data_IF_703565209517
#
_entry.id   IF_703565209517
#
_cell.length_a   1.000
_cell.length_b   1.000
_cell.length_c   1.000
_cell.angle_alpha   90.00
_cell.angle_beta   90.00
_cell.angle_gamma   90.00
#
_symmetry.space_group_name_H-M   'P 1'
#
loop_
_entity.id
_entity.type
_entity.pdbx_description
1 polymer ?
#
# COMPACT_ATOMS: atom_id res chain seq x y z
N UNK A 1 24.13 -27.71 5.59
CA UNK A 1 23.53 -27.33 4.52
C UNK A 1 22.34 -26.36 5.11
N UNK A 2 22.35 -25.08 5.22
CA UNK A 2 21.25 -24.62 5.72
C UNK A 2 20.71 -24.25 4.44
N UNK A 3 19.34 -24.89 4.14
CA UNK A 3 18.01 -24.40 2.85
C UNK A 3 17.82 -22.96 3.35
N UNK A 4 18.56 -22.50 2.67
CA UNK A 4 18.08 -20.58 3.07
C UNK A 4 17.27 -20.93 1.38
N UNK A 5 16.17 -21.12 1.86
CA UNK A 5 15.13 -20.70 0.99
C UNK A 5 15.16 -18.82 0.24
N UNK A 6 15.64 -18.69 -0.83
CA UNK A 6 15.86 -17.34 -1.28
C UNK A 6 14.58 -16.16 -1.02
N UNK A 7 15.15 -15.41 -0.25
CA UNK A 7 13.87 -14.24 0.35
C UNK A 7 12.82 -14.15 -1.23
N UNK A 8 11.76 -14.12 -0.88
CA UNK A 8 10.32 -14.18 -1.77
C UNK A 8 10.56 -12.92 -2.40
N UNK A 9 10.26 -12.43 -3.91
CA UNK A 9 10.56 -11.48 -4.78
C UNK A 9 9.09 -10.58 -4.24
N UNK A 10 9.92 -9.23 -3.57
CA UNK A 10 8.19 -8.56 -3.27
C UNK A 10 7.27 -8.48 -4.34
N UNK A 11 7.31 -8.44 -6.08
CA UNK A 11 6.69 -8.66 -6.89
C UNK A 11 6.42 -9.63 -7.21
N UNK A 12 5.84 -10.97 -6.37
CA UNK A 12 5.70 -11.89 -6.62
C UNK A 12 4.32 -12.00 -8.17
N UNK A 13 4.69 -13.16 -9.47
CA UNK A 13 3.97 -13.11 -10.07
C UNK A 13 2.36 -14.20 -9.31
N UNK A 14 2.15 -14.58 -8.42
CA UNK A 14 1.37 -14.99 -8.08
C UNK A 14 1.28 -14.79 -6.07
N UNK A 15 -0.03 -15.39 -6.23
CA UNK A 15 -0.51 -15.11 -4.57
C UNK A 15 -0.29 -16.62 -4.24
N UNK A 16 0.84 -16.37 -3.27
CA UNK A 16 0.58 -17.86 -2.08
C UNK A 16 0.65 -17.63 -0.97
N UNK A 17 0.00 -18.22 -0.02
CA UNK A 17 -0.43 -18.40 1.35
C UNK A 17 1.03 -18.68 2.45
N UNK A 18 2.16 -19.49 1.70
CA UNK A 18 2.97 -20.10 1.90
C UNK A 18 4.16 -18.94 2.25
N UNK A 19 3.53 -18.15 1.43
CA UNK A 19 5.28 -16.78 1.60
C UNK A 19 4.84 -15.88 2.50
N UNK A 20 4.07 -16.26 3.35
CA UNK A 20 3.51 -15.00 4.42
C UNK A 20 3.68 -16.16 5.76
N UNK A 21 4.00 -15.16 7.06
CA UNK A 21 4.14 -15.61 7.98
C UNK A 21 2.34 -14.40 8.82
N UNK A 22 1.34 -14.68 8.83
CA UNK A 22 0.18 -13.89 9.58
C UNK A 22 0.31 -14.05 10.81
N UNK A 23 1.27 -14.38 11.44
CA UNK A 23 1.34 -14.01 13.05
C UNK A 23 3.08 -13.08 13.62
N UNK A 24 3.42 -13.34 12.19
CA UNK A 24 4.41 -11.92 12.95
C UNK A 24 4.11 -10.72 12.05
N UNK A 25 3.66 -9.45 12.65
CA UNK A 25 3.78 -8.48 12.56
C UNK A 25 4.76 -7.34 12.05
N UNK A 26 5.26 -7.58 11.14
CA UNK A 26 6.63 -6.41 10.84
C UNK A 26 5.95 -5.09 10.68
N UNK A 27 6.34 -3.95 11.61
CA UNK A 27 6.16 -2.50 11.23
C UNK A 27 6.21 -2.05 12.78
N UNK A 28 5.79 -0.08 12.57
CA UNK A 28 5.48 -0.04 13.68
C UNK A 28 4.59 -0.49 14.66
N UNK A 29 4.90 -0.36 16.08
CA UNK A 29 4.13 -0.76 17.15
C UNK A 29 3.67 0.70 18.02
N UNK A 30 2.41 0.49 18.46
CA UNK A 30 1.80 1.47 19.54
C UNK A 30 2.61 2.09 20.36
N UNK A 31 3.06 3.60 20.12
CA UNK A 31 3.89 4.00 21.23
C UNK A 31 5.69 4.56 20.12
N UNK A 32 5.50 3.89 19.23
CA UNK A 32 6.95 3.75 18.09
C UNK A 32 7.00 4.94 17.55
N UNK A 33 8.15 5.94 17.09
CA UNK A 33 8.29 6.80 16.46
C UNK A 33 7.89 6.63 14.44
N UNK A 34 7.13 7.52 14.39
CA UNK A 34 6.77 7.42 12.79
C UNK A 34 8.34 7.36 11.92
N UNK A 35 8.66 6.48 11.22
CA UNK A 35 9.96 6.72 10.32
C UNK A 35 9.52 7.11 8.69
N UNK A 36 10.13 8.44 8.73
CA UNK A 36 9.89 9.22 7.81
C UNK A 36 10.20 8.01 6.34
N UNK A 37 9.01 8.69 5.15
CA UNK A 37 9.24 7.99 3.98
C UNK A 37 8.67 8.94 2.98
N UNK A 38 9.62 8.71 1.94
CA UNK A 38 9.02 9.72 0.69
C UNK A 38 8.50 8.53 -0.42
N UNK A 39 6.66 9.22 -0.61
CA UNK A 39 6.49 8.36 -1.68
C UNK A 39 6.05 9.04 -2.73
N UNK A 40 5.42 8.71 -3.57
CA UNK A 40 4.56 9.37 -4.48
C UNK A 40 3.80 9.99 -4.92
N UNK A 41 3.01 11.25 -4.70
CA UNK A 41 1.68 11.41 -5.40
C UNK A 41 1.00 11.29 -6.68
N UNK A 42 -0.14 10.20 -6.47
CA UNK A 42 -0.61 9.62 -7.52
C UNK A 42 -0.90 11.24 -7.97
N UNK A 43 -2.04 11.91 -7.93
CA UNK A 43 -2.53 12.84 -8.60
C UNK A 43 -1.38 14.00 -9.54
N UNK A 44 -0.55 14.24 -8.89
CA UNK A 44 0.64 15.26 -9.30
C UNK A 44 1.67 14.54 -9.39
N UNK A 45 2.37 13.47 -8.95
CA UNK A 45 3.81 12.59 -9.26
C UNK A 45 4.50 13.59 -8.40
N UNK A 46 4.08 14.20 -7.34
CA UNK A 46 5.18 14.59 -6.50
C UNK A 46 5.49 14.34 -5.19
N UNK A 47 6.94 14.27 -4.94
CA UNK A 47 7.25 14.01 -3.44
C UNK A 47 6.63 14.37 -2.66
N UNK A 48 6.09 13.10 -1.67
CA UNK A 48 5.33 13.55 0.04
C UNK A 48 6.04 12.77 1.00
N UNK A 49 6.07 13.29 1.71
CA UNK A 49 6.85 13.19 3.12
C UNK A 49 6.08 12.82 4.11
N UNK A 50 5.72 11.40 5.20
CA UNK A 50 4.78 10.98 5.77
C UNK A 50 5.11 12.61 6.99
N UNK A 51 6.29 13.12 7.33
CA UNK A 51 6.49 14.22 7.88
C UNK A 51 5.93 15.20 7.83
N UNK A 52 5.38 15.74 6.54
CA UNK A 52 4.37 16.44 5.91
C UNK A 52 2.99 16.45 6.77
N UNK A 53 2.50 15.63 7.40
CA UNK A 53 1.40 15.64 8.32
C UNK A 53 1.62 15.77 9.56
N UNK A 54 3.15 15.87 9.95
CA UNK A 54 2.99 16.13 11.41
C UNK A 54 2.11 17.03 12.21
N UNK A 55 1.70 16.98 13.31
CA UNK A 55 0.49 17.68 13.86
C UNK A 55 -0.65 17.22 13.86
N UNK A 56 -1.12 16.24 12.73
CA UNK A 56 -2.46 15.53 12.75
C UNK A 56 -2.66 14.51 12.70
N UNK A 57 -3.59 13.87 12.73
CA UNK A 57 -4.06 12.42 12.67
C UNK A 57 -4.20 12.07 11.82
N UNK A 58 -3.22 10.77 11.21
CA UNK A 58 -3.28 10.21 10.11
C UNK A 58 -3.87 8.78 9.97
N UNK A 59 -4.40 8.33 9.03
CA UNK A 59 -5.34 6.77 8.50
C UNK A 59 -3.96 6.40 7.68
N UNK A 60 -3.52 5.74 7.48
CA UNK A 60 -2.83 4.80 6.58
C UNK A 60 -3.53 3.56 6.67
N UNK A 61 -4.14 3.26 4.99
CA UNK A 61 -4.45 1.90 4.74
C UNK A 61 -3.65 1.74 3.36
N UNK A 62 -3.20 0.63 3.40
CA UNK A 62 -1.99 -0.17 2.40
C UNK A 62 -3.01 -1.23 1.49
N UNK A 63 -2.92 -0.79 -0.19
CA UNK A 63 -3.86 -1.80 -0.81
C UNK A 63 -2.65 -1.86 -2.58
N UNK A 64 -3.59 -2.47 -3.44
CA UNK A 64 -3.63 -2.45 -4.54
C UNK A 64 -4.66 -2.93 -5.22
N UNK A 65 -5.02 -2.74 -6.26
CA UNK A 65 -6.02 -3.04 -7.77
C UNK A 65 -6.61 -4.37 -7.38
N UNK A 66 -5.80 -5.41 -6.54
CA UNK A 66 -6.03 -7.05 -7.44
C UNK A 66 -6.49 -7.54 -5.71
N UNK A 67 -6.08 -6.56 -4.46
CA UNK A 67 -6.35 -6.94 -3.05
C UNK A 67 -7.82 -6.91 -3.38
N UNK A 68 -8.61 -7.78 -2.73
CA UNK A 68 -10.24 -7.79 -2.37
C UNK A 68 -10.63 -7.44 -1.37
N UNK A 69 -9.67 -7.31 -0.45
CA UNK A 69 -10.10 -6.79 1.12
C UNK A 69 -9.72 -5.46 1.21
N UNK A 70 -8.89 -4.56 0.10
CA UNK A 70 -8.99 -3.34 -0.21
C UNK A 70 -10.30 -2.72 -0.77
N UNK A 71 -10.51 -3.29 -1.83
CA UNK A 71 -11.47 -2.58 -3.38
C UNK A 71 -12.65 -3.02 -2.67
N UNK A 72 -13.27 -3.75 -1.30
CA UNK A 72 -14.43 -4.02 -1.08
C UNK A 72 -14.55 -3.03 0.33
N UNK A 73 -13.60 -2.75 0.73
CA UNK A 73 -13.67 -1.37 2.19
C UNK A 73 -13.90 -0.10 1.71
N UNK A 74 -13.53 0.28 0.27
CA UNK A 74 -13.24 2.28 -0.23
C UNK A 74 -14.78 2.22 0.27
N UNK A 75 -15.96 1.98 -0.11
CA UNK A 75 -17.60 2.58 0.10
C UNK A 75 -17.72 2.83 1.44
N UNK A 76 -17.05 2.28 2.59
CA UNK A 76 -17.45 1.96 4.45
C UNK A 76 -16.02 3.15 4.27
N UNK A 77 -15.40 3.17 3.88
CA UNK A 77 -13.89 4.01 4.15
C UNK A 77 -14.43 5.18 3.91
N UNK A 78 -14.87 5.81 2.81
CA UNK A 78 -15.85 6.80 2.31
C UNK A 78 -16.69 7.44 3.83
N UNK A 79 -17.54 6.70 4.26
CA UNK A 79 -18.77 6.83 5.19
C UNK A 79 -17.79 7.36 6.81
N UNK A 80 -16.62 5.96 6.96
CA UNK A 80 -15.75 6.61 8.01
C UNK A 80 -14.57 8.21 7.97
N UNK A 81 -14.22 8.55 6.43
CA UNK A 81 -13.58 9.53 6.38
C UNK A 81 -14.30 10.90 6.73
N UNK A 82 -15.91 10.93 6.40
CA UNK A 82 -17.02 11.72 6.54
C UNK A 82 -17.04 12.01 7.83
N UNK A 83 -16.85 11.12 9.05
CA UNK A 83 -16.85 11.21 10.55
C UNK A 83 -15.92 11.87 10.87
N UNK A 84 -15.15 11.60 10.22
CA UNK A 84 -13.65 12.36 11.00
C UNK A 84 -13.21 13.33 9.86
N UNK A 85 -13.41 14.57 9.75
CA UNK A 85 -12.78 15.55 9.27
C UNK A 85 -11.47 16.03 9.61
N UNK A 86 -11.00 16.10 10.59
CA UNK A 86 -9.69 16.32 11.16
C UNK A 86 -8.49 15.10 10.48
N UNK A 87 -8.76 14.11 10.13
CA UNK A 87 -8.18 13.01 10.27
C UNK A 87 -8.00 13.08 9.02
N UNK A 88 -6.17 13.04 8.26
CA UNK A 88 -5.79 12.92 7.33
C UNK A 88 -5.85 11.11 7.08
N UNK A 89 -6.94 10.89 5.38
CA UNK A 89 -6.88 9.71 5.43
C UNK A 89 -6.35 9.30 4.09
N UNK A 90 -5.28 9.01 3.79
CA UNK A 90 -4.22 8.20 2.78
C UNK A 90 -4.23 6.76 2.64
N UNK A 91 -4.32 6.75 1.07
CA UNK A 91 -4.48 5.39 0.41
C UNK A 91 -2.73 4.67 0.08
N UNK A 92 -2.02 4.10 0.31
CA UNK A 92 -1.05 3.85 -0.33
C UNK A 92 -0.83 2.69 -1.02
N UNK A 93 -0.56 2.60 -2.00
CA UNK A 93 -0.81 1.66 -3.04
C UNK A 93 0.69 0.79 -3.10
N UNK A 94 0.61 -0.41 -2.82
CA UNK A 94 1.99 -0.96 -2.64
C UNK A 94 1.67 -1.91 -4.09
N UNK A 95 1.87 -3.25 -3.59
CA UNK A 95 2.36 -4.29 -4.66
C UNK A 95 1.00 -4.82 -5.09
N UNK A 96 0.98 -5.63 -6.33
CA UNK A 96 -0.40 -6.39 -5.96
C UNK A 96 -0.69 -7.38 -5.50
N UNK A 97 -1.53 -7.61 -4.66
CA UNK A 97 -1.35 -9.03 -3.98
C UNK A 97 -2.22 -9.89 -4.58
N UNK A 98 -2.82 -10.16 -5.18
CA UNK A 98 -3.29 -11.14 -6.30
C UNK A 98 -2.79 -10.87 -8.07
N UNK A 99 -1.46 -10.96 -8.51
CA UNK A 99 -1.49 -10.40 -9.95
C UNK A 99 -1.77 -11.54 -10.62
N UNK A 100 -2.47 -11.25 -11.98
CA UNK A 100 -3.12 -11.87 -12.62
C UNK A 100 -2.63 -11.72 -14.49
N UNK A 101 -3.40 -12.26 -15.13
CA UNK A 101 -3.29 -11.93 -16.72
C UNK A 101 -3.69 -10.51 -17.05
N UNK A 102 -4.54 -10.18 -16.26
CA UNK A 102 -5.17 -8.51 -16.76
C UNK A 102 -4.20 -7.40 -15.78
N UNK A 103 -3.46 -7.81 -14.47
CA UNK A 103 -2.65 -7.27 -14.10
C UNK A 103 -1.68 -7.57 -13.50
N UNK A 104 -0.47 -7.56 -13.79
CA UNK A 104 0.51 -8.64 -13.63
C UNK A 104 1.23 -7.85 -12.13
N UNK A 105 2.44 -8.27 -11.79
CA UNK A 105 3.54 -8.79 -10.54
C UNK A 105 4.20 -6.82 -11.50
N UNK A 106 4.48 -5.56 -10.87
CA UNK A 106 4.98 -4.46 -11.55
C UNK A 106 6.43 -4.77 -11.60
N UNK A 107 6.79 -4.28 -12.93
CA UNK A 107 7.81 -4.43 -13.75
C UNK A 107 8.83 -3.08 -13.71
N UNK A 108 8.72 -2.57 -12.99
CA UNK A 108 9.10 -0.96 -13.33
C UNK A 108 8.03 0.04 -12.64
N UNK A 109 8.28 1.27 -11.95
CA UNK A 109 7.58 2.62 -11.34
C UNK A 109 6.24 2.63 -12.44
N UNK A 110 6.53 2.85 -13.56
CA UNK A 110 5.53 3.81 -14.24
C UNK A 110 4.27 2.41 -14.80
N UNK A 111 4.56 1.11 -14.62
CA UNK A 111 3.76 0.13 -14.50
C UNK A 111 2.72 0.03 -13.33
N UNK A 112 3.36 0.15 -12.22
CA UNK A 112 2.74 0.59 -10.99
C UNK A 112 1.77 2.16 -10.81
N UNK A 113 2.44 2.72 -11.17
CA UNK A 113 1.79 4.26 -11.54
C UNK A 113 0.41 3.72 -11.88
N UNK A 114 0.57 3.00 -13.42
CA UNK A 114 -0.65 3.29 -14.42
C UNK A 114 -1.87 2.36 -13.82
N UNK A 115 -1.19 0.94 -12.69
CA UNK A 115 -1.78 0.10 -11.69
C UNK A 115 -2.80 0.89 -11.18
N UNK A 116 -1.93 2.32 -10.12
CA UNK A 116 -2.44 2.68 -8.91
C UNK A 116 -3.87 3.49 -9.66
N UNK A 117 -3.55 3.93 -10.78
CA UNK A 117 -4.51 5.21 -11.76
C UNK A 117 -6.07 4.03 -12.06
N UNK A 118 -6.11 3.14 -11.89
CA UNK A 118 -7.31 2.51 -11.89
C UNK A 118 -8.62 2.23 -10.77
N UNK A 119 -7.53 2.59 -9.62
CA UNK A 119 -8.56 2.39 -8.16
C UNK A 119 -9.97 3.32 -7.83
N UNK A 120 -9.50 4.43 -8.66
CA UNK A 120 -10.41 5.72 -8.57
C UNK A 120 -12.00 5.35 -9.38
N UNK A 121 -11.50 5.37 -10.84
CA UNK A 121 -12.50 4.74 -11.60
C UNK A 121 -12.66 3.31 -11.83
N UNK A 122 -12.39 2.35 -11.45
CA UNK A 122 -12.48 1.17 -11.29
C UNK A 122 -13.36 0.90 -9.65
N UNK A 123 -12.74 1.27 -8.47
CA UNK A 123 -13.50 0.79 -7.58
C UNK A 123 -13.58 2.13 -6.64
N UNK A 124 -13.59 3.61 -7.36
CA UNK A 124 -14.39 4.61 -6.79
C UNK A 124 -13.54 4.98 -5.30
N UNK A 125 -12.14 4.91 -5.69
CA UNK A 125 -11.21 5.34 -4.24
C UNK A 125 -10.97 7.37 -4.31
N UNK A 126 -11.56 7.68 -3.12
CA UNK A 126 -11.72 8.72 -2.90
C UNK A 126 -10.58 9.45 -1.80
N UNK A 127 -10.07 8.97 -1.79
CA UNK A 127 -8.62 8.83 -0.66
C UNK A 127 -7.40 9.85 -1.69
N UNK A 128 -6.72 10.43 -0.98
CA UNK A 128 -5.44 10.72 -1.61
C UNK A 128 -4.57 9.16 -1.53
N UNK A 129 -3.89 9.26 -2.66
CA UNK A 129 -3.80 7.77 -3.25
C UNK A 129 -2.03 8.71 -3.51
N UNK A 130 -1.05 7.91 -2.29
CA UNK A 130 0.14 8.01 -2.32
C UNK A 130 0.67 6.23 -2.87
N UNK A 131 1.82 6.52 -3.65
CA UNK A 131 2.78 5.39 -4.42
C UNK A 131 3.82 4.66 -3.63
N UNK A 132 4.39 3.65 -3.48
CA UNK A 132 5.43 3.29 -3.23
C UNK A 132 6.12 3.09 -3.73
N UNK A 133 7.47 2.89 -3.31
CA UNK A 133 8.48 2.31 -3.93
C UNK A 133 8.36 1.24 -5.24
N UNK A 134 8.93 0.66 -6.65
CA UNK A 134 8.81 -0.88 -6.85
C UNK A 134 9.16 -1.89 -5.89
N UNK A 135 10.20 -1.63 -5.32
CA UNK A 135 10.54 -2.62 -4.46
C UNK A 135 9.57 -2.54 -3.31
N UNK A 136 9.20 -1.55 -2.94
CA UNK A 136 8.14 -1.45 -1.77
C UNK A 136 9.03 -1.50 -0.27
N UNK A 137 9.65 0.01 -0.39
CA UNK A 137 10.43 0.41 0.98
C UNK A 137 9.68 0.87 1.94
N UNK A 138 8.65 1.08 1.84
CA UNK A 138 7.16 1.87 2.82
C UNK A 138 6.86 0.55 3.66
N UNK A 139 6.12 -0.59 2.40
CA UNK A 139 5.65 -1.33 2.70
C UNK A 139 6.37 -2.85 3.61
N UNK A 140 7.01 -2.70 3.11
CA UNK A 140 8.06 -3.78 3.99
C UNK A 140 8.78 -2.96 5.72
N UNK A 141 8.58 -1.80 5.53
CA UNK A 141 8.79 -1.42 6.96
C UNK A 141 7.22 -1.09 7.86
N UNK A 142 6.24 -1.18 7.37
CA UNK A 142 5.12 -0.96 8.05
C UNK A 142 3.92 -1.80 7.61
N UNK A 143 4.38 -3.25 7.57
CA UNK A 143 3.37 -4.33 7.75
C UNK A 143 3.48 -5.42 6.89
N UNK A 144 3.98 -5.40 5.57
CA UNK A 144 4.50 -6.20 4.53
C UNK A 144 3.40 -7.59 4.56
N UNK A 145 2.23 -6.70 4.65
CA UNK A 145 1.03 -8.06 4.60
C UNK A 145 0.84 -8.39 3.01
N UNK A 146 -0.20 -9.45 2.42
CA UNK A 146 -0.21 -9.86 0.96
C UNK A 146 -0.92 -8.20 0.95
#
# INVERSE_FOLDING_TARGET
MSDQQPAPIYNNPRFRVSDYNFEMFVGPRAGDDLKDFTLTELATGDAVKLTDFAGKWVMIETGSSTCSMYTKNIPDMKDVKAEFPDVEFLMIYVREAHPGERLGPHQNFDEKLKAAKLVAPRYGEHRRVLVDSVDGDFHKLYGFMP
#
